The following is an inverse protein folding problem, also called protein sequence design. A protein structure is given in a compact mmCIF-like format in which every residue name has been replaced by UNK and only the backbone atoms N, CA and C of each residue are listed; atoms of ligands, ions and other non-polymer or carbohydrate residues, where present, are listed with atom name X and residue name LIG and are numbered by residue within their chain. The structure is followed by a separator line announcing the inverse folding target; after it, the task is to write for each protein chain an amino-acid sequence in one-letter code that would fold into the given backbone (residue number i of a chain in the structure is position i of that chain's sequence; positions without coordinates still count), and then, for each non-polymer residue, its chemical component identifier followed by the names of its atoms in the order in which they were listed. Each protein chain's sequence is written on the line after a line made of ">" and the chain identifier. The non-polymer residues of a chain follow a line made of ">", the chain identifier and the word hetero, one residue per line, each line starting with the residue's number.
data_IF_215666428172
#
_entry.id   IF_215666428172
#
_cell.length_a   1.000
_cell.length_b   1.000
_cell.length_c   1.000
_cell.angle_alpha   90.00
_cell.angle_beta   90.00
_cell.angle_gamma   90.00
#
_symmetry.space_group_name_H-M   'P 1'
#
loop_
_entity.id
_entity.type
_entity.pdbx_description
1 polymer ?
#
# COMPACT_ATOMS: atom_id res chain seq x y z
N UNK A 1 -9.79 1.12 3.78
CA UNK A 1 -9.31 2.45 4.06
C UNK A 1 -8.74 2.68 5.29
N UNK A 2 -10.08 2.65 6.84
CA UNK A 2 -9.49 3.17 7.77
C UNK A 2 -7.81 2.69 8.51
N UNK A 3 -7.84 1.18 8.27
CA UNK A 3 -6.39 0.69 8.74
C UNK A 3 -5.09 1.39 7.93
N UNK A 4 -5.60 1.42 6.26
CA UNK A 4 -4.12 2.30 5.63
C UNK A 4 -3.95 3.52 6.41
N UNK A 5 -5.03 4.23 6.37
CA UNK A 5 -5.06 5.77 7.07
C UNK A 5 -4.26 6.02 8.72
N UNK A 6 -4.77 4.71 9.11
CA UNK A 6 -3.94 4.80 10.57
C UNK A 6 -2.60 4.09 10.72
N UNK A 7 -2.37 3.25 9.94
CA UNK A 7 -0.92 2.82 9.60
C UNK A 7 0.15 3.95 9.14
N UNK A 8 -0.32 4.68 7.85
CA UNK A 8 -0.05 5.75 7.39
C UNK A 8 0.88 7.23 8.48
N UNK A 9 0.29 6.48 10.03
CA UNK A 9 0.73 7.59 10.69
C UNK A 9 2.32 6.57 11.49
N UNK A 10 2.46 5.85 11.45
CA UNK A 10 3.38 4.79 11.65
C UNK A 10 4.63 5.01 10.39
N UNK A 11 4.68 5.77 9.18
CA UNK A 11 5.70 5.87 8.78
C UNK A 11 7.28 6.55 9.01
N UNK A 12 8.07 6.01 8.59
CA UNK A 12 9.36 6.33 8.85
C UNK A 12 9.70 7.00 7.36
N UNK A 13 9.58 8.28 7.55
CA UNK A 13 9.65 8.97 6.50
C UNK A 13 10.67 10.25 6.81
N UNK A 14 11.65 10.75 7.29
CA UNK A 14 12.25 11.53 7.71
C UNK A 14 13.34 12.58 6.56
N UNK A 15 13.54 11.64 5.46
CA UNK A 15 13.94 11.97 4.39
C UNK A 15 13.11 12.65 2.82
N UNK A 16 11.70 12.61 2.75
CA UNK A 16 10.91 12.96 1.76
C UNK A 16 9.94 13.74 2.97
N UNK A 17 9.50 13.80 3.62
CA UNK A 17 8.63 13.86 4.65
C UNK A 17 6.94 13.63 4.26
N UNK A 18 7.18 12.41 3.10
CA UNK A 18 5.91 12.22 2.55
C UNK A 18 5.33 10.55 3.13
N UNK A 19 4.11 10.72 3.54
CA UNK A 19 3.82 9.72 4.62
C UNK A 19 2.71 8.84 4.19
N UNK A 20 2.92 7.22 3.96
CA UNK A 20 2.31 6.68 2.98
C UNK A 20 1.87 5.27 3.98
N UNK A 21 0.30 5.21 3.64
CA UNK A 21 -0.02 3.67 4.36
C UNK A 21 -0.79 2.80 3.35
N UNK A 22 -0.55 1.87 3.88
CA UNK A 22 -0.93 0.57 3.05
C UNK A 22 -1.78 -0.51 3.76
N UNK A 23 -2.91 -0.72 3.54
CA UNK A 23 -3.65 -2.32 4.17
C UNK A 23 -3.81 -2.99 3.23
N UNK A 24 -3.47 -4.72 3.37
CA UNK A 24 -4.32 -5.50 3.17
C UNK A 24 -5.20 -6.42 3.27
N UNK A 25 -5.98 -6.88 2.27
CA UNK A 25 -7.09 -7.27 3.26
C UNK A 25 -7.02 -9.00 2.13
N UNK A 26 -6.85 -9.87 3.17
CA UNK A 26 -7.07 -11.32 2.92
C UNK A 26 -8.01 -11.68 2.84
N UNK A 27 -8.34 -12.90 1.73
CA UNK A 27 -9.54 -13.83 1.39
C UNK A 27 -10.31 -13.82 3.09
N UNK A 28 -9.55 -14.64 3.55
CA UNK A 28 -9.96 -14.94 5.19
C UNK A 28 -10.87 -13.62 6.38
N UNK A 29 -10.28 -12.69 5.35
CA UNK A 29 -11.14 -11.07 6.28
C UNK A 29 -10.13 -10.69 7.26
N UNK A 30 -8.32 -11.50 7.52
CA UNK A 30 -7.42 -10.83 7.74
C UNK A 30 -6.98 -9.78 7.02
N UNK A 31 -6.52 -8.25 8.50
CA UNK A 31 -5.62 -7.34 7.33
C UNK A 31 -4.11 -7.30 7.72
N UNK A 32 -3.93 -7.23 7.13
CA UNK A 32 -2.10 -7.13 7.01
C UNK A 32 -2.07 -5.16 6.89
N UNK A 33 -0.89 -4.76 7.48
CA UNK A 33 -1.08 -3.30 7.11
C UNK A 33 0.76 -3.34 7.07
N UNK A 34 1.12 -2.14 6.27
CA UNK A 34 2.61 -1.51 5.84
C UNK A 34 2.24 -0.10 5.79
N UNK A 35 4.02 0.90 6.40
CA UNK A 35 3.95 2.29 5.99
C UNK A 35 5.02 2.20 5.19
N UNK A 36 5.09 3.62 4.91
CA UNK A 36 6.60 3.63 3.98
C UNK A 36 7.62 3.72 4.75
N UNK A 37 8.38 3.10 4.30
CA UNK A 37 9.79 2.90 5.56
C UNK A 37 11.31 3.63 4.45
N UNK A 38 11.55 4.40 5.36
CA UNK A 38 12.54 5.21 4.16
C UNK A 38 14.29 4.93 4.79
N UNK A 39 15.58 4.91 3.90
CA UNK A 39 16.51 5.08 4.50
C UNK A 39 17.50 5.83 3.70
N UNK A 40 18.42 6.29 4.13
CA UNK A 40 19.83 7.73 3.68
C UNK A 40 20.28 7.15 2.35
N UNK A 41 20.41 5.63 2.16
CA UNK A 41 20.32 5.24 0.93
C UNK A 41 19.64 4.49 0.35
N UNK A 42 19.29 5.78 -0.85
CA UNK A 42 17.79 5.45 -1.58
C UNK A 42 18.86 4.30 -2.65
N UNK A 43 18.31 3.19 -3.74
CA UNK A 43 16.68 3.08 -3.15
C UNK A 43 16.59 1.82 -1.83
N UNK A 44 16.98 1.85 -0.92
CA UNK A 44 17.43 0.93 -0.16
C UNK A 44 15.75 0.80 0.92
N UNK A 45 14.84 1.59 0.81
CA UNK A 45 13.84 1.76 1.42
C UNK A 45 12.59 1.35 0.60
N UNK A 46 11.49 1.11 1.52
CA UNK A 46 10.11 0.09 1.00
C UNK A 46 9.31 1.55 1.23
N UNK A 47 7.83 1.36 -0.20
CA UNK A 47 6.67 1.94 0.28
C UNK A 47 6.00 1.19 0.33
N UNK A 48 4.96 2.03 0.93
CA UNK A 48 3.84 1.09 2.03
C UNK A 48 3.34 -0.09 1.63
N UNK A 49 3.40 -0.24 0.33
CA UNK A 49 2.36 -1.01 -0.93
C UNK A 49 3.52 -2.66 0.10
N UNK A 50 4.62 -2.28 -0.57
CA UNK A 50 6.10 -3.44 -0.73
C UNK A 50 5.83 -4.05 0.39
N UNK A 51 5.75 -3.42 1.78
CA UNK A 51 5.96 -3.83 2.97
C UNK A 51 4.79 -4.41 3.28
N UNK A 52 2.98 -3.99 3.30
CA UNK A 52 1.97 -4.99 3.28
C UNK A 52 2.33 -5.81 2.56
N UNK A 53 2.44 -5.91 1.12
CA UNK A 53 2.07 -6.97 0.69
C UNK A 53 3.49 -8.57 0.89
N UNK A 54 4.61 -8.23 1.31
CA UNK A 54 5.48 -8.87 2.09
C UNK A 54 4.99 -9.37 3.25
N UNK A 55 4.65 -8.49 3.67
CA UNK A 55 4.18 -8.96 5.48
C UNK A 55 3.21 -9.59 5.30
N UNK A 56 2.06 -9.69 4.52
CA UNK A 56 0.99 -10.83 4.71
C UNK A 56 1.70 -11.89 4.23
N UNK A 57 2.47 -12.02 3.32
CA UNK A 57 3.44 -13.17 2.39
C UNK A 57 3.70 -13.70 3.13
N UNK A 58 4.73 -13.07 4.26
CA UNK A 58 5.87 -13.91 5.44
C UNK A 58 4.68 -14.36 6.09
N UNK A 59 3.78 -13.73 6.85
CA UNK A 59 2.85 -14.11 7.81
C UNK A 59 1.86 -15.14 7.47
N UNK A 60 1.10 -15.14 6.15
CA UNK A 60 0.17 -16.07 5.73
C UNK A 60 0.22 -16.25 4.24
N UNK A 61 1.65 -16.82 4.13
CA UNK A 61 1.77 -17.65 2.87
C UNK A 61 1.15 -18.34 1.41
N UNK A 62 0.27 -19.00 2.52
CA UNK A 62 -0.99 -19.69 1.83
C UNK A 62 -2.35 -19.05 1.50
N UNK A 63 -2.77 -17.46 1.91
CA UNK A 63 -3.87 -16.98 2.25
C UNK A 63 -3.86 -16.07 0.47
N UNK A 64 -5.03 -16.08 -0.27
CA UNK A 64 -5.10 -14.89 -1.36
C UNK A 64 -5.10 -13.11 -0.54
N UNK A 65 -4.02 -12.26 -1.43
CA UNK A 65 -4.74 -11.05 -1.30
C UNK A 65 -5.90 -10.62 -1.90
N UNK A 66 -7.06 -10.32 -1.63
CA UNK A 66 -7.91 -9.88 -1.84
C UNK A 66 -8.58 -8.46 -2.57
N UNK A 67 -7.63 -7.50 -1.89
CA UNK A 67 -7.41 -5.73 -2.32
C UNK A 67 -6.71 -5.44 -1.18
N UNK A 68 -5.88 -4.45 -1.88
CA UNK A 68 -4.70 -3.24 -1.10
C UNK A 68 -5.52 -2.06 -1.23
N UNK A 69 -5.74 -1.22 0.24
CA UNK A 69 -6.33 0.14 0.29
C UNK A 69 -5.04 0.89 0.62
N UNK A 70 -4.86 1.86 -0.27
CA UNK A 70 -3.68 2.83 -0.09
C UNK A 70 -3.99 4.23 0.30
N UNK A 71 -3.13 4.93 0.88
CA UNK A 71 -3.56 6.54 1.20
C UNK A 71 -1.92 7.12 1.56
N UNK A 72 -1.94 8.66 1.08
CA UNK A 72 -0.52 9.44 2.00
C UNK A 72 -1.07 10.42 1.72
N UNK A 73 -0.02 11.17 2.69
CA UNK A 73 -0.23 12.60 2.84
C UNK A 73 1.25 13.29 2.79
N UNK A 74 0.99 14.52 2.78
CA UNK A 74 2.74 15.16 2.54
C UNK A 74 2.22 16.39 3.53
N UNK A 75 3.67 17.15 4.03
CA UNK A 75 3.67 18.37 5.16
C UNK A 75 2.00 19.05 4.45
N UNK A 76 1.59 19.59 3.36
CA UNK A 76 0.72 20.00 2.53
C UNK A 76 -0.24 18.98 2.24
N UNK A 77 -1.38 18.65 3.09
CA UNK A 77 -2.37 17.75 2.57
C UNK A 77 -2.14 17.83 0.91
N UNK A 78 -2.14 16.89 0.14
CA UNK A 78 -2.38 16.24 -1.65
C UNK A 78 -3.79 15.83 -1.67
N UNK A 79 -4.81 16.84 -2.01
CA UNK A 79 -6.01 16.47 -2.69
C UNK A 79 -5.64 15.37 -3.38
N UNK A 80 -4.63 15.16 -4.33
CA UNK A 80 -4.95 13.95 -5.49
C UNK A 80 -4.34 13.01 -5.12
N UNK A 81 -5.08 11.63 -5.44
CA UNK A 81 -4.53 10.45 -5.20
C UNK A 81 -3.33 9.67 -5.05
N UNK A 82 -2.73 9.08 -4.32
CA UNK A 82 -1.57 8.77 -4.14
C UNK A 82 -1.36 7.29 -4.73
N UNK A 83 -1.22 7.15 -6.51
CA UNK A 83 -0.67 6.14 -7.16
C UNK A 83 0.48 5.85 -6.96
N UNK A 84 0.62 4.04 -6.87
CA UNK A 84 1.20 3.16 -6.67
C UNK A 84 2.41 3.40 -7.90
N UNK A 85 4.06 3.53 -7.06
CA UNK A 85 4.89 3.34 -7.97
C UNK A 85 5.59 2.37 -8.89
N UNK A 86 6.29 2.80 -9.83
CA UNK A 86 6.54 1.55 -10.72
C UNK A 86 6.71 -0.31 -9.84
N UNK A 87 7.88 0.14 -8.70
CA UNK A 87 7.79 -1.25 -8.56
C UNK A 87 7.06 -1.78 -7.72
N UNK A 88 5.69 -0.85 -6.91
CA UNK A 88 5.12 -1.33 -6.14
C UNK A 88 3.72 -1.86 -7.16
N UNK A 89 3.66 -1.19 -8.00
CA UNK A 89 2.96 -1.98 -9.56
C UNK A 89 3.51 -3.83 -9.79
N UNK A 90 4.54 -3.49 -10.27
CA UNK A 90 5.44 -4.73 -10.56
C UNK A 90 5.13 -5.77 -9.12
N UNK A 91 5.13 -5.50 -8.14
CA UNK A 91 5.16 -6.57 -6.74
C UNK A 91 3.64 -6.79 -6.67
N UNK A 92 2.80 -6.02 -6.93
CA UNK A 92 1.18 -6.08 -6.80
C UNK A 92 0.87 -7.13 -8.13
N UNK A 93 1.74 -7.08 -9.19
CA UNK A 93 1.24 -7.96 -10.41
C UNK A 93 1.90 -9.46 -10.15
N UNK A 94 3.55 -9.54 -9.45
CA UNK A 94 3.73 -11.09 -9.33
C UNK A 94 3.06 -11.60 -8.41
N UNK A 95 2.40 -10.91 -7.61
CA UNK A 95 1.51 -11.68 -6.44
C UNK A 95 0.09 -12.25 -7.22
N UNK A 96 0.01 -11.20 -7.97
CA UNK A 96 -1.31 -11.72 -8.71
C UNK A 96 -1.58 -12.80 -9.83
N UNK A 97 0.05 -13.12 -10.84
CA UNK A 97 0.77 -13.94 -10.70
C UNK A 97 0.32 -15.24 -9.93
N UNK A 98 1.46 -14.98 -9.14
CA UNK A 98 1.30 -16.28 -8.02
C UNK A 98 0.49 -16.93 -7.65
N UNK A 99 -1.09 -15.85 -7.29
CA UNK A 99 -2.20 -16.75 -6.85
C UNK A 99 -3.34 -16.51 -7.96
N UNK A 100 -2.73 -16.73 -9.35
CA UNK A 100 -3.92 -16.82 -9.91
C UNK A 100 -4.80 -15.94 -10.15
N UNK A 101 -5.17 -14.56 -9.50
CA UNK A 101 -6.20 -13.83 -9.10
C UNK A 101 -5.62 -12.38 -9.11
N UNK A 102 -6.40 -11.29 -9.53
CA UNK A 102 -6.38 -10.17 -9.76
C UNK A 102 -6.45 -9.55 -8.12
N UNK A 103 -6.07 -8.34 -7.55
CA UNK A 103 -5.42 -7.58 -6.39
C UNK A 103 -6.81 -6.86 -6.54
N UNK A 104 -8.04 -6.32 -5.86
CA UNK A 104 -8.28 -5.00 -6.01
C UNK A 104 -7.66 -4.22 -5.26
N UNK A 105 -7.00 -2.45 -5.80
CA UNK A 105 -6.40 -1.92 -5.63
C UNK A 105 -7.35 -0.69 -5.00
N UNK A 106 -7.40 -0.07 -4.38
CA UNK A 106 -7.98 0.91 -3.83
C UNK A 106 -7.10 2.25 -3.02
N UNK A 107 -7.13 3.53 -4.02
CA UNK A 107 -5.91 4.44 -3.62
C UNK A 107 -6.85 5.77 -3.40
N UNK A 108 -6.49 6.66 -2.72
CA UNK A 108 -7.03 8.01 -2.35
C UNK A 108 -5.58 9.20 -1.37
N UNK A 109 -5.79 10.76 -1.85
CA UNK A 109 -5.38 11.38 -1.01
C UNK A 109 -5.22 11.11 0.78
N UNK A 110 -5.42 12.50 1.21
CA UNK A 110 -5.29 12.65 2.58
C UNK A 110 -7.08 12.67 2.96
N UNK A 111 -7.86 13.05 2.44
CA UNK A 111 -9.25 13.21 2.13
C UNK A 111 -9.71 12.14 1.22
N UNK A 112 -10.58 10.90 1.78
CA UNK A 112 -11.79 10.23 0.50
C UNK A 112 -12.14 11.12 -0.57
N UNK A 113 -11.69 11.59 -1.32
CA UNK A 113 -12.27 11.74 -2.79
C UNK A 113 -12.34 10.34 -3.11
N UNK A 114 -13.58 10.12 -4.05
CA UNK A 114 -14.63 9.24 -4.92
C UNK A 114 -13.65 8.09 -5.71
N UNK A 115 -13.57 7.30 -5.07
CA UNK A 115 -12.41 6.38 -6.12
C UNK A 115 -12.69 5.69 -7.20
N UNK A 116 -11.92 6.05 -8.12
CA UNK A 116 -11.82 5.66 -9.50
C UNK A 116 -11.70 4.27 -9.79
N UNK A 117 -12.10 3.08 -9.91
CA UNK A 117 -11.72 1.79 -10.43
C UNK A 117 -10.91 1.92 -11.43
N UNK A 118 -9.76 1.65 -11.60
CA UNK A 118 -9.07 0.89 -12.70
C UNK A 118 -9.47 0.24 -13.36
N UNK A 119 -9.92 0.86 -14.76
CA UNK A 119 -10.28 -0.09 -15.65
C UNK A 119 -9.85 -1.39 -16.20
N UNK A 120 -10.38 -2.53 -16.27
CA UNK A 120 -9.70 -3.66 -16.59
C UNK A 120 -8.87 -3.44 -18.11
#
# INVERSE_FOLDING_TARGET
>A
MAAAVAVRENAYAPYSLFKVGAAIRLKDGQICVGSNQENAAFPSGLCAERVAIYHASALFPNQIIDAIAITGTAQEPTVLPVSPCGACRQSMAEYEIRQKQPIAVYFMGEKPERLLKPNQ
#
